data_IF_112751056382
#
_entry.id   IF_112751056382
#
_cell.length_a   1.000
_cell.length_b   1.000
_cell.length_c   1.000
_cell.angle_alpha   90.00
_cell.angle_beta   90.00
_cell.angle_gamma   90.00
#
_symmetry.space_group_name_H-M   'P 1'
#
loop_
_entity.id
_entity.type
_entity.pdbx_description
1 polymer ?
#
# COMPACT_ATOMS: atom_id res chain seq x y z
N UNK A 1 8.71 6.33 -13.75
CA UNK A 1 9.23 5.24 -14.47
C UNK A 1 8.61 4.60 -15.60
N UNK A 2 9.15 3.87 -16.53
CA UNK A 2 8.45 3.49 -18.26
C UNK A 2 9.39 2.12 -17.67
N UNK A 3 7.64 1.01 -18.31
CA UNK A 3 7.76 -0.37 -17.98
C UNK A 3 6.99 -0.86 -19.36
N UNK A 4 7.50 -2.15 -19.80
CA UNK A 4 6.97 -2.41 -21.08
C UNK A 4 6.81 -4.15 -20.75
N UNK A 5 5.14 -4.63 -20.69
CA UNK A 5 4.88 -5.32 -20.45
C UNK A 5 4.44 -6.78 -21.78
N UNK A 6 4.91 -7.42 -21.72
CA UNK A 6 4.30 -8.55 -22.58
C UNK A 6 3.91 -9.61 -22.45
N UNK A 7 2.63 -10.14 -22.67
CA UNK A 7 1.84 -11.24 -22.40
C UNK A 7 1.33 -12.24 -23.33
N UNK A 8 1.39 -13.42 -23.69
CA UNK A 8 0.88 -13.92 -24.31
C UNK A 8 -0.23 -15.19 -23.70
N UNK A 9 -1.14 -14.80 -24.72
CA UNK A 9 -2.56 -15.28 -24.38
C UNK A 9 -3.33 -16.05 -26.00
N UNK A 10 -3.72 -17.46 -25.92
CA UNK A 10 -4.06 -17.85 -26.85
C UNK A 10 -3.76 -17.38 -28.05
N UNK A 11 -2.01 -17.47 -28.34
CA UNK A 11 -1.41 -17.04 -29.75
C UNK A 11 -1.78 -15.58 -29.69
N UNK A 12 -2.04 -14.63 -29.49
CA UNK A 12 -1.84 -13.69 -29.26
C UNK A 12 -0.90 -12.71 -28.23
N UNK A 13 0.15 -12.27 -29.04
CA UNK A 13 1.39 -11.25 -28.30
C UNK A 13 0.38 -10.01 -27.62
N UNK A 14 0.38 -9.45 -26.68
CA UNK A 14 -0.24 -8.12 -26.20
C UNK A 14 0.72 -7.79 -25.85
N UNK A 15 1.18 -6.68 -26.00
CA UNK A 15 2.06 -5.28 -25.39
C UNK A 15 1.33 -4.27 -24.92
N UNK A 16 1.67 -4.15 -23.48
CA UNK A 16 1.36 -3.39 -22.98
C UNK A 16 2.42 -2.24 -21.93
N UNK A 17 2.48 -1.37 -22.45
CA UNK A 17 3.39 -0.08 -22.32
C UNK A 17 2.70 0.90 -20.97
N UNK A 18 3.33 0.70 -20.08
CA UNK A 18 3.22 1.72 -19.03
C UNK A 18 4.17 2.83 -18.82
N UNK A 19 3.58 3.84 -18.26
CA UNK A 19 4.43 5.54 -17.63
C UNK A 19 3.58 5.27 -16.57
N UNK A 20 4.90 5.76 -14.74
CA UNK A 20 4.20 5.75 -13.98
C UNK A 20 4.82 6.49 -12.93
N UNK A 21 4.45 7.49 -12.36
CA UNK A 21 4.87 8.01 -11.07
C UNK A 21 5.16 7.66 -9.87
N UNK A 22 6.14 7.53 -8.51
CA UNK A 22 5.46 6.99 -7.41
C UNK A 22 6.19 7.96 -6.93
N UNK A 23 5.61 8.30 -5.55
CA UNK A 23 6.24 9.06 -4.10
C UNK A 23 5.84 8.42 -2.97
N UNK A 24 6.58 8.18 -2.26
CA UNK A 24 6.51 8.04 -1.02
C UNK A 24 7.28 8.78 0.23
N UNK A 25 6.89 8.96 1.21
CA UNK A 25 7.27 10.14 2.43
C UNK A 25 7.90 8.54 3.32
N UNK A 26 8.66 8.72 3.86
CA UNK A 26 9.59 7.65 4.84
C UNK A 26 8.58 7.90 5.99
N UNK A 27 8.94 7.07 7.35
CA UNK A 27 8.42 7.41 8.21
C UNK A 27 8.71 8.58 8.83
N UNK A 28 7.55 9.57 9.38
CA UNK A 28 8.50 10.76 10.00
C UNK A 28 7.55 10.42 11.01
N UNK A 29 8.55 10.79 12.24
CA UNK A 29 8.45 11.57 13.78
C UNK A 29 7.44 12.71 13.44
N UNK A 30 5.89 12.47 14.38
CA UNK A 30 5.40 14.05 14.45
C UNK A 30 4.96 14.37 15.65
N UNK A 31 4.60 15.53 16.20
CA UNK A 31 3.96 16.02 17.44
C UNK A 31 3.31 14.57 18.63
N UNK A 32 3.17 14.81 19.34
CA UNK A 32 2.36 13.67 19.86
C UNK A 32 3.18 12.66 20.49
N UNK A 33 4.01 11.81 19.87
CA UNK A 33 4.23 10.93 19.19
C UNK A 33 3.67 9.66 18.52
N UNK A 34 3.08 10.49 17.40
CA UNK A 34 2.92 10.13 16.35
C UNK A 34 3.43 10.07 15.29
N UNK A 35 3.52 9.07 14.10
CA UNK A 35 4.15 8.77 13.07
C UNK A 35 3.18 8.56 11.79
N UNK A 36 4.04 9.05 10.98
CA UNK A 36 3.31 9.32 9.58
C UNK A 36 3.67 9.02 8.33
N UNK A 37 3.33 7.88 7.81
CA UNK A 37 4.00 7.33 6.22
C UNK A 37 3.02 7.74 5.81
N UNK A 38 3.10 8.23 3.90
CA UNK A 38 2.49 7.96 2.83
C UNK A 38 2.92 7.61 1.48
N UNK A 39 2.30 6.98 0.90
CA UNK A 39 2.56 6.02 -0.26
C UNK A 39 1.45 7.02 -1.44
N UNK A 40 1.70 7.09 -2.49
CA UNK A 40 0.85 7.34 -3.86
C UNK A 40 1.79 6.59 -4.84
N UNK A 41 0.84 6.25 -6.17
CA UNK A 41 1.06 5.98 -7.17
C UNK A 41 0.37 6.16 -8.28
N UNK A 42 0.59 6.68 -9.54
CA UNK A 42 -0.47 7.03 -10.55
C UNK A 42 0.16 6.50 -11.46
N UNK A 43 -0.49 6.38 -12.63
CA UNK A 43 0.00 5.70 -14.31
C UNK A 43 -0.98 5.77 -15.03
N UNK A 44 -0.49 5.16 -16.00
CA UNK A 44 -0.84 4.79 -17.94
C UNK A 44 -0.92 3.90 -18.37
N UNK A 45 -1.52 2.71 -18.45
CA UNK A 45 -1.26 1.60 -18.57
C UNK A 45 -1.72 1.61 -20.25
N UNK A 46 -1.35 1.28 -21.49
CA UNK A 46 -1.45 1.59 -22.86
C UNK A 46 -1.73 -0.14 -23.40
N UNK A 47 -2.52 0.17 -24.85
CA UNK A 47 -2.58 -1.38 -25.14
C UNK A 47 -4.03 -1.56 -25.46
N UNK A 48 -4.70 -2.91 -25.61
CA UNK A 48 -5.98 -3.07 -25.14
C UNK A 48 -6.24 -2.87 -24.16
N UNK A 49 -7.53 -2.34 -24.07
CA UNK A 49 -8.05 -1.43 -22.62
C UNK A 49 -7.04 -0.59 -21.66
N UNK A 50 -6.20 0.38 -22.74
CA UNK A 50 -5.61 1.37 -22.19
C UNK A 50 -6.39 2.05 -20.87
N UNK A 51 -5.86 1.94 -19.39
CA UNK A 51 -6.39 2.86 -18.40
C UNK A 51 -5.40 3.75 -17.83
N UNK A 52 -5.72 4.89 -17.41
CA UNK A 52 -5.31 5.52 -16.02
C UNK A 52 -5.37 4.29 -14.84
N UNK A 53 -4.77 4.58 -13.92
CA UNK A 53 -4.74 4.33 -12.26
C UNK A 53 -4.10 5.89 -11.73
N UNK A 54 -4.78 5.27 -10.73
CA UNK A 54 -4.02 5.92 -8.96
C UNK A 54 -4.12 4.96 -8.30
N UNK A 55 -3.24 5.11 -6.82
CA UNK A 55 -3.73 4.01 -5.89
C UNK A 55 -2.72 4.61 -4.75
N UNK A 56 -2.68 4.69 -3.75
CA UNK A 56 -1.83 5.01 -2.37
C UNK A 56 -2.57 5.01 -1.08
N UNK A 57 -2.43 5.21 -0.06
CA UNK A 57 -2.29 5.33 1.26
C UNK A 57 -1.32 6.31 2.29
N UNK A 58 -2.19 6.56 3.34
CA UNK A 58 -1.62 7.10 4.85
C UNK A 58 -1.77 6.43 5.93
N UNK A 59 -0.93 6.65 6.65
CA UNK A 59 -0.93 5.98 7.80
C UNK A 59 -0.72 6.70 8.90
N UNK A 60 -1.10 7.06 10.11
CA UNK A 60 -0.91 7.67 11.46
C UNK A 60 -0.98 6.73 12.77
N UNK A 61 0.37 6.44 13.14
CA UNK A 61 0.33 5.86 14.17
C UNK A 61 1.25 5.79 15.41
N UNK A 62 1.04 5.33 16.59
CA UNK A 62 1.63 5.98 17.51
C UNK A 62 2.22 4.47 18.26
N UNK A 63 3.84 4.57 19.18
CA UNK A 63 4.73 3.88 20.02
C UNK A 63 3.68 3.13 21.10
N UNK A 64 3.20 1.81 20.92
CA UNK A 64 2.42 1.43 22.28
C UNK A 64 3.28 0.71 23.53
N UNK A 65 4.13 -0.36 22.67
CA UNK A 65 5.19 -0.84 23.59
C UNK A 65 6.53 -1.22 22.93
N UNK A 66 7.53 -1.13 23.76
CA UNK A 66 8.79 -1.29 22.95
C UNK A 66 9.09 -2.78 23.87
N UNK A 67 10.01 -3.65 23.53
CA UNK A 67 10.60 -4.63 23.81
C UNK A 67 11.59 -4.66 23.42
N UNK A 68 12.80 -5.64 23.65
CA UNK A 68 14.48 -5.68 23.39
C UNK A 68 14.21 -6.10 22.08
N UNK A 69 13.31 -7.37 21.22
CA UNK A 69 13.12 -7.32 20.05
C UNK A 69 12.28 -6.71 18.86
N UNK A 70 12.05 -5.44 19.49
CA UNK A 70 10.97 -4.61 18.39
C UNK A 70 9.97 -2.92 18.80
N UNK A 71 9.49 -3.46 18.71
CA UNK A 71 8.34 -2.06 18.83
C UNK A 71 6.89 -2.31 18.81
N UNK A 72 5.86 -2.25 19.04
CA UNK A 72 4.54 -2.34 18.83
C UNK A 72 3.61 -0.96 18.57
N UNK A 73 3.21 -0.57 17.51
CA UNK A 73 2.49 0.46 16.73
C UNK A 73 1.00 0.14 16.77
N UNK A 74 0.21 1.27 17.37
CA UNK A 74 -1.13 0.94 16.22
C UNK A 74 -1.69 2.52 15.98
N UNK A 75 -2.88 2.34 14.97
CA UNK A 75 -3.58 3.97 14.51
C UNK A 75 -4.12 3.50 13.22
N UNK A 76 -4.63 4.69 12.83
CA UNK A 76 -5.52 4.66 11.74
C UNK A 76 -4.74 4.61 10.11
N UNK A 77 -4.99 4.54 9.33
CA UNK A 77 -5.09 4.74 7.73
C UNK A 77 -6.10 4.72 6.72
N UNK A 78 -6.13 5.51 6.30
CA UNK A 78 -6.38 5.46 4.33
C UNK A 78 -5.59 4.75 3.71
N UNK A 79 -6.46 4.60 2.63
CA UNK A 79 -6.13 3.46 1.50
C UNK A 79 -7.12 3.70 -0.03
N UNK A 80 -6.78 4.28 -1.18
CA UNK A 80 -7.65 4.50 -2.02
C UNK A 80 -6.71 3.64 -3.25
N UNK A 81 -7.44 3.69 -4.32
CA UNK A 81 -7.15 3.27 -5.67
C UNK A 81 -7.94 3.29 -6.38
N UNK A 82 -8.04 3.85 -8.25
CA UNK A 82 -8.92 3.81 -8.84
C UNK A 82 -8.47 3.84 -10.49
N UNK A 83 -9.10 2.67 -11.53
CA UNK A 83 -8.81 2.46 -12.41
C UNK A 83 -9.92 2.29 -13.35
N UNK A 84 -9.79 1.98 -14.68
CA UNK A 84 -11.34 1.76 -15.29
C UNK A 84 -11.85 0.36 -14.88
N UNK A 85 -13.33 0.68 -14.57
CA UNK A 85 -14.28 -0.34 -13.90
C UNK A 85 -14.08 -0.70 -12.27
N UNK A 86 -13.03 0.19 -11.67
CA UNK A 86 -12.97 -0.47 -10.26
C UNK A 86 -12.10 0.75 -9.08
N UNK A 87 -13.03 1.05 -8.03
CA UNK A 87 -12.43 2.34 -7.71
C UNK A 87 -12.96 1.52 -5.99
N UNK A 88 -11.86 2.11 -5.73
CA UNK A 88 -12.40 2.01 -3.89
C UNK A 88 -11.68 3.08 -3.18
N UNK A 89 -12.07 3.64 -1.73
CA UNK A 89 -11.46 4.43 -1.04
C UNK A 89 -11.85 3.59 0.98
N UNK A 90 -10.84 3.25 1.53
CA UNK A 90 -11.43 2.57 2.57
C UNK A 90 -10.66 3.36 4.02
N UNK A 91 -11.19 3.54 4.49
CA UNK A 91 -10.29 4.02 5.93
C UNK A 91 -10.21 3.01 7.41
N UNK A 92 -9.96 2.98 8.14
CA UNK A 92 -10.18 2.20 9.75
C UNK A 92 -8.59 1.75 10.15
N UNK A 93 -8.37 0.89 11.67
CA UNK A 93 -7.32 0.65 12.10
C UNK A 93 -6.15 0.02 11.20
N UNK A 94 -5.01 0.41 11.98
CA UNK A 94 -4.01 -0.21 11.62
C UNK A 94 -2.62 -1.10 12.75
N UNK A 95 -2.21 -2.00 13.41
CA UNK A 95 -1.15 -2.40 14.32
C UNK A 95 -0.35 -2.84 13.17
N UNK A 96 0.95 -2.49 13.95
CA UNK A 96 2.33 -3.22 13.45
C UNK A 96 3.40 -3.34 14.50
N UNK A 97 3.94 -4.10 14.04
CA UNK A 97 4.92 -4.99 14.64
C UNK A 97 6.32 -4.76 14.10
N UNK A 98 7.17 -3.80 14.52
CA UNK A 98 8.54 -3.93 13.94
C UNK A 98 9.47 -4.56 14.65
N UNK A 99 10.52 -5.61 14.12
CA UNK A 99 11.10 -6.17 14.60
C UNK A 99 12.99 -6.39 14.24
N UNK A 100 14.44 -6.46 14.79
CA UNK A 100 15.27 -6.80 14.58
C UNK A 100 15.70 -8.48 14.59
N UNK A 101 15.59 -9.35 13.70
CA UNK A 101 15.62 -10.19 13.55
C UNK A 101 17.18 -10.54 12.79
N UNK A 102 18.09 -10.82 13.53
CA UNK A 102 19.25 -11.05 13.00
C UNK A 102 20.06 -9.44 12.35
N UNK A 103 19.47 -8.83 13.10
CA UNK A 103 20.51 -7.33 12.80
C UNK A 103 19.49 -7.12 11.32
N UNK A 104 18.50 -7.46 10.90
CA UNK A 104 17.75 -7.41 10.23
C UNK A 104 16.58 -6.73 10.31
N UNK A 105 15.57 -5.88 9.61
CA UNK A 105 14.73 -4.87 10.02
C UNK A 105 13.77 -5.81 9.51
N UNK A 106 12.54 -6.35 10.15
CA UNK A 106 11.27 -7.02 9.76
C UNK A 106 10.54 -5.98 10.41
N UNK A 107 8.98 -6.27 9.40
CA UNK A 107 7.78 -5.42 9.96
C UNK A 107 6.49 -6.82 9.55
N UNK A 108 5.59 -6.93 10.61
CA UNK A 108 4.29 -7.73 10.07
C UNK A 108 3.12 -6.44 10.35
N UNK A 109 2.52 -5.93 10.26
CA UNK A 109 0.84 -4.71 9.81
C UNK A 109 -0.21 -5.77 9.86
N UNK A 110 -1.04 -5.21 10.66
CA UNK A 110 -2.55 -5.86 9.95
C UNK A 110 -3.55 -4.36 10.29
N UNK A 111 -4.52 -4.63 9.19
CA UNK A 111 -4.81 -3.69 8.65
C UNK A 111 -6.13 -4.25 8.48
N UNK A 112 -7.19 -3.23 8.98
CA UNK A 112 -9.29 -3.50 9.14
C UNK A 112 -9.45 -2.44 8.05
N UNK A 113 -9.68 -2.62 6.79
CA UNK A 113 -10.11 -1.80 5.45
C UNK A 113 -11.65 -1.46 5.63
N UNK A 114 -12.28 -0.59 6.17
CA UNK A 114 -13.77 -0.17 5.97
C UNK A 114 -13.80 0.33 4.96
N UNK A 115 -14.77 0.04 4.10
CA UNK A 115 -15.24 0.72 2.22
C UNK A 115 -15.87 1.96 2.92
N UNK A 116 -15.37 2.77 2.86
CA UNK A 116 -16.55 4.06 2.87
C UNK A 116 -16.84 4.33 1.37
N UNK A 117 -15.79 3.91 0.18
CA UNK A 117 -16.72 5.19 -0.96
C UNK A 117 -16.08 3.80 -2.02
N UNK A 118 -16.30 3.65 -3.57
CA UNK A 118 -16.02 2.56 -4.59
C UNK A 118 -16.97 1.27 -4.37
N UNK A 119 -16.61 0.69 -5.28
CA UNK A 119 -17.19 -0.89 -5.37
C UNK A 119 -16.52 -1.45 -5.67
N UNK A 120 -14.96 -1.77 -5.48
CA UNK A 120 -14.26 -2.86 -6.12
C UNK A 120 -13.34 -3.15 -5.15
N UNK A 121 -13.94 -4.85 -5.49
CA UNK A 121 -14.03 -6.68 -4.96
C UNK A 121 -12.53 -6.21 -3.98
N UNK A 122 -12.65 -7.14 -3.33
CA UNK A 122 -13.50 -7.64 -2.26
C UNK A 122 -13.55 -5.91 -1.04
N UNK A 123 -15.27 -6.65 -0.91
CA UNK A 123 -15.82 -5.74 0.23
C UNK A 123 -14.61 -5.54 1.56
N UNK A 124 -15.14 -4.44 2.83
CA UNK A 124 -14.11 -4.39 3.95
C UNK A 124 -14.04 -5.71 4.29
N UNK A 125 -12.60 -5.29 5.01
CA UNK A 125 -12.11 -6.52 5.65
C UNK A 125 -10.32 -6.37 6.27
N UNK A 126 -9.98 -7.38 6.51
CA UNK A 126 -8.25 -7.64 6.81
C UNK A 126 -7.54 -7.56 5.64
N UNK A 127 -6.20 -6.93 5.70
CA UNK A 127 -5.10 -6.91 5.47
C UNK A 127 -3.85 -7.15 6.36
N UNK A 128 -3.46 -8.42 5.78
CA UNK A 128 -2.10 -8.44 6.95
C UNK A 128 -0.91 -7.90 5.71
N UNK A 129 0.40 -7.39 5.87
CA UNK A 129 1.47 -7.63 5.18
C UNK A 129 2.71 -8.00 6.42
N UNK A 130 3.71 -8.67 5.30
CA UNK A 130 5.04 -8.74 5.80
C UNK A 130 5.78 -8.17 5.32
N UNK A 131 6.67 -7.41 5.50
CA UNK A 131 7.96 -6.87 4.75
C UNK A 131 9.16 -6.93 5.57
N UNK A 132 10.65 -7.20 4.63
CA UNK A 132 11.65 -6.95 5.63
C UNK A 132 12.56 -6.43 4.57
N UNK A 133 14.19 -5.97 5.28
CA UNK A 133 15.18 -5.29 4.43
C UNK A 133 15.86 -6.20 4.47
N UNK A 134 16.95 -6.23 3.53
CA UNK A 134 17.92 -7.25 3.18
C UNK A 134 19.13 -6.06 2.58
#
# INVERSE_FOLDING_TARGET
MAELRVSQFDQRTELRPALLAVTAVPPQELPFGLRGETYLQAGYIGGDFSTGFIDGQARLDRSLARFDLGEFRAGAGIWGGAQDGAERLDVGPTASLELSIADKPARISIDYRHRVAGDARPPSGMAVTVSTGF
#
